data_IF_884883740987
#
_entry.id   IF_884883740987
#
_cell.length_a   1.000
_cell.length_b   1.000
_cell.length_c   1.000
_cell.angle_alpha   90.00
_cell.angle_beta   90.00
_cell.angle_gamma   90.00
#
_symmetry.space_group_name_H-M   'P 1'
#
loop_
_entity.id
_entity.type
_entity.pdbx_description
1 polymer ?
#
# COMPACT_ATOMS: atom_id res chain seq x y z
N UNK A 1 -4.06 1.45 15.59
CA UNK A 1 -2.58 -0.01 15.62
C UNK A 1 -1.62 0.77 15.74
N UNK A 2 -0.28 0.09 15.65
CA UNK A 2 0.57 0.52 15.40
C UNK A 2 0.78 0.58 13.66
N UNK A 3 0.38 1.70 13.12
CA UNK A 3 1.23 1.79 11.28
C UNK A 3 2.06 2.20 10.85
N UNK A 4 3.09 2.82 12.04
CA UNK A 4 4.28 3.44 11.53
C UNK A 4 5.15 2.08 10.66
N UNK A 5 5.05 0.76 11.25
CA UNK A 5 5.79 -0.03 10.27
C UNK A 5 5.28 -0.53 9.22
N UNK A 6 4.56 0.10 8.82
CA UNK A 6 3.21 -0.18 6.90
C UNK A 6 4.10 1.00 6.00
N UNK A 7 4.64 0.42 5.07
CA UNK A 7 4.89 1.07 4.16
C UNK A 7 3.81 2.21 3.42
N UNK A 8 3.89 3.03 2.91
CA UNK A 8 3.44 4.13 2.16
C UNK A 8 2.41 3.14 1.37
N UNK A 9 2.96 2.19 0.76
CA UNK A 9 2.47 1.77 -0.32
C UNK A 9 1.81 0.56 0.13
N UNK A 10 1.82 -0.27 1.17
CA UNK A 10 1.35 -1.39 2.15
C UNK A 10 -0.08 -0.34 2.48
N UNK A 11 0.07 0.62 3.18
CA UNK A 11 -1.14 1.74 3.73
C UNK A 11 -1.75 1.41 2.36
N UNK A 12 -1.43 2.30 1.14
CA UNK A 12 -2.23 2.75 0.22
C UNK A 12 -3.24 1.39 0.03
N UNK A 13 -2.40 0.11 -0.99
CA UNK A 13 -3.08 -0.83 -0.98
C UNK A 13 -4.36 -1.42 -0.24
N UNK A 14 -4.00 -1.53 1.27
CA UNK A 14 -4.60 -2.03 2.32
C UNK A 14 -6.21 -1.02 2.47
N UNK A 15 -5.73 0.60 2.29
CA UNK A 15 -6.68 1.21 2.21
C UNK A 15 -7.97 0.83 0.77
N UNK A 16 -7.00 1.26 0.03
CA UNK A 16 -7.50 0.21 -1.68
C UNK A 16 -8.47 -0.79 -1.62
N UNK A 17 -7.74 -1.56 -0.83
CA UNK A 17 -8.66 -2.82 -0.36
C UNK A 17 -10.06 -2.61 0.23
N UNK A 18 -9.91 -2.49 1.38
CA UNK A 18 -11.04 -2.18 2.10
C UNK A 18 -12.07 -1.14 1.95
N UNK A 19 -11.86 -0.17 0.68
CA UNK A 19 -12.54 1.01 0.88
C UNK A 19 -13.28 0.01 -0.53
N UNK A 20 -12.82 -1.19 -1.57
CA UNK A 20 -13.24 -1.83 -2.30
C UNK A 20 -14.43 -3.03 -1.46
N UNK A 21 -13.94 -3.48 -0.61
CA UNK A 21 -15.01 -4.29 0.24
C UNK A 21 -15.70 -3.62 0.86
N UNK A 22 -15.97 -2.93 1.59
CA UNK A 22 -17.03 -2.05 2.00
C UNK A 22 -18.15 -1.22 1.38
N UNK A 23 -17.50 -1.19 -0.13
CA UNK A 23 -18.02 -0.96 -1.32
C UNK A 23 -18.37 1.06 -1.22
N UNK A 24 -17.17 1.21 -0.52
CA UNK A 24 -17.45 3.42 -0.11
C UNK A 24 -16.59 3.53 -1.44
N UNK A 25 -17.54 5.04 -1.42
CA UNK A 25 -16.98 5.78 -2.83
C UNK A 25 -16.10 6.82 -1.68
N UNK A 26 -15.24 7.49 -2.25
CA UNK A 26 -14.25 8.13 -1.09
C UNK A 26 -15.08 9.28 -0.78
N UNK A 27 -16.86 9.59 -1.40
CA UNK A 27 -17.03 11.00 -0.74
C UNK A 27 -17.88 10.32 0.37
N UNK A 28 -18.60 8.84 0.36
CA UNK A 28 -19.07 8.43 1.46
C UNK A 28 -18.03 8.45 2.71
N UNK A 29 -16.88 7.61 2.31
CA UNK A 29 -15.47 7.02 3.13
C UNK A 29 -15.71 8.70 4.08
N UNK A 30 -14.98 9.72 3.33
CA UNK A 30 -14.87 11.38 3.62
C UNK A 30 -16.28 11.67 4.74
N UNK A 31 -17.30 11.47 4.16
CA UNK A 31 -18.83 11.66 5.23
C UNK A 31 -18.67 10.77 6.57
N UNK A 32 -18.42 9.79 6.35
CA UNK A 32 -18.60 8.64 7.46
C UNK A 32 -17.50 9.05 8.49
N UNK A 33 -15.91 9.13 7.87
CA UNK A 33 -15.07 9.47 8.55
C UNK A 33 -15.71 10.38 9.39
N UNK A 34 -15.75 11.82 8.99
CA UNK A 34 -16.25 13.31 9.66
C UNK A 34 -17.08 12.83 10.33
N UNK A 35 -17.85 11.94 10.35
CA UNK A 35 -19.11 12.06 11.25
C UNK A 35 -18.80 11.22 12.36
N UNK A 36 -17.81 10.31 12.45
CA UNK A 36 -17.37 9.31 13.61
C UNK A 36 -16.61 10.11 14.22
N UNK A 37 -15.28 11.14 13.58
CA UNK A 37 -14.72 11.90 14.65
C UNK A 37 -15.62 13.19 14.82
N UNK A 38 -16.40 14.25 14.42
CA UNK A 38 -16.90 14.52 14.92
C UNK A 38 -16.47 15.80 15.87
N UNK A 39 -16.96 15.05 16.71
CA UNK A 39 -15.80 15.85 18.13
C UNK A 39 -15.20 16.01 18.40
N UNK A 40 -13.71 15.42 17.77
CA UNK A 40 -11.99 15.33 17.91
C UNK A 40 -12.26 16.64 16.56
N UNK A 41 -13.22 16.38 15.64
CA UNK A 41 -12.85 17.91 14.17
C UNK A 41 -13.18 19.13 15.21
N UNK A 42 -13.87 19.11 15.73
CA UNK A 42 -14.73 20.46 16.40
C UNK A 42 -13.73 20.39 17.06
N UNK A 43 -12.69 19.74 17.89
CA UNK A 43 -11.67 20.10 18.89
C UNK A 43 -10.19 21.02 18.06
N UNK A 44 -10.49 20.76 16.35
CA UNK A 44 -8.81 21.02 15.53
C UNK A 44 -8.77 20.29 14.88
N UNK A 45 -9.33 18.79 15.18
CA UNK A 45 -8.44 17.59 14.27
C UNK A 45 -9.15 18.45 12.97
N UNK A 46 -8.03 17.78 11.97
CA UNK A 46 -8.67 18.31 10.50
C UNK A 46 -9.54 17.51 9.97
N UNK A 47 -10.77 18.09 9.12
CA UNK A 47 -11.74 16.93 8.28
C UNK A 47 -11.08 16.40 7.45
N UNK A 48 -11.20 15.21 6.74
CA UNK A 48 -10.83 14.45 5.91
C UNK A 48 -11.77 15.01 4.66
N UNK A 49 -10.98 15.11 3.46
CA UNK A 49 -10.75 15.25 2.09
C UNK A 49 -11.17 14.48 1.31
N UNK A 50 -11.85 14.39 -0.21
CA UNK A 50 -11.49 13.35 -1.43
C UNK A 50 -10.24 13.77 -1.73
N UNK A 51 -9.65 14.51 -1.31
CA UNK A 51 -7.94 14.44 -2.43
C UNK A 51 -7.08 14.05 -1.24
N UNK A 52 -7.60 14.13 -0.04
CA UNK A 52 -6.31 13.16 0.97
C UNK A 52 -6.78 11.87 0.46
N UNK A 53 -7.46 11.10 0.65
CA UNK A 53 -8.19 9.91 0.46
C UNK A 53 -7.87 9.67 -1.11
N UNK A 54 -7.55 10.09 -1.83
CA UNK A 54 -7.45 9.76 -3.43
C UNK A 54 -5.71 9.87 -3.29
N UNK A 55 -5.26 11.07 -2.54
CA UNK A 55 -3.08 11.07 -2.34
C UNK A 55 -2.94 9.48 -1.84
N UNK A 56 -3.62 9.14 -0.76
CA UNK A 56 -3.51 7.54 -0.09
C UNK A 56 -3.52 6.82 -0.73
N UNK A 57 -4.77 6.30 -1.67
CA UNK A 57 -4.83 5.40 -2.59
C UNK A 57 -3.61 5.63 -3.93
N UNK A 58 -3.14 7.12 -3.82
CA UNK A 58 -1.90 7.37 -5.30
C UNK A 58 -0.37 6.89 -4.82
N UNK A 59 -0.77 6.09 -3.41
CA UNK A 59 0.67 6.65 -2.69
C UNK A 59 1.38 7.86 -2.70
N UNK A 60 0.85 8.74 -2.67
CA UNK A 60 1.28 10.39 -2.57
C UNK A 60 1.19 11.10 -1.21
N UNK A 61 1.66 10.50 0.26
CA UNK A 61 1.30 10.79 1.07
C UNK A 61 2.54 10.26 1.92
N UNK A 62 2.30 10.71 3.14
CA UNK A 62 3.41 10.69 4.39
C UNK A 62 2.97 10.09 5.43
N UNK A 63 3.67 8.40 5.72
CA UNK A 63 2.78 7.36 6.55
C UNK A 63 2.55 8.00 7.67
N UNK A 64 3.65 9.19 8.77
CA UNK A 64 3.58 9.41 9.95
C UNK A 64 2.46 10.43 10.51
N UNK A 65 1.43 10.82 9.79
CA UNK A 65 0.37 11.38 9.98
C UNK A 65 -0.33 11.05 10.68
N UNK A 66 -1.01 11.57 12.01
CA UNK A 66 -1.94 11.08 12.75
C UNK A 66 -2.99 10.85 11.82
N UNK A 67 -3.52 11.67 10.88
CA UNK A 67 -4.92 11.42 10.03
C UNK A 67 -4.57 10.02 9.40
N UNK A 68 -3.32 9.71 9.00
CA UNK A 68 -3.08 8.54 8.33
C UNK A 68 -3.80 7.34 8.90
N UNK A 69 -3.31 7.48 10.59
CA UNK A 69 -3.50 6.49 11.44
C UNK A 69 -5.07 6.72 11.72
N UNK A 70 -5.08 7.55 12.08
CA UNK A 70 -6.99 7.39 12.34
C UNK A 70 -7.81 6.95 11.22
N UNK A 71 -7.03 7.24 9.81
CA UNK A 71 -8.12 6.68 8.49
C UNK A 71 -7.97 5.48 8.72
N UNK A 72 -6.27 4.86 8.64
CA UNK A 72 -6.30 3.20 8.82
C UNK A 72 -7.23 2.25 10.34
N UNK A 73 -7.40 3.25 11.20
CA UNK A 73 -8.20 3.15 12.49
C UNK A 73 -10.14 2.81 11.93
N UNK A 74 -10.49 3.78 11.21
CA UNK A 74 -11.58 4.21 10.73
C UNK A 74 -12.06 3.03 9.89
N UNK A 75 -10.94 2.47 8.55
CA UNK A 75 -11.37 1.31 8.14
C UNK A 75 -10.64 0.32 8.73
N UNK A 76 -10.87 0.16 9.90
CA UNK A 76 -10.22 -0.92 10.59
C UNK A 76 -8.96 -2.22 9.88
N UNK A 77 -8.14 -1.68 9.37
CA UNK A 77 -7.04 -1.96 8.65
C UNK A 77 -6.83 -2.63 9.56
N UNK A 78 -7.00 -4.30 9.67
CA UNK A 78 -6.32 -5.10 10.45
C UNK A 78 -4.77 -5.07 10.00
N UNK A 79 -3.66 -4.65 10.55
CA UNK A 79 -1.85 -4.86 10.14
C UNK A 79 -1.54 -6.25 10.81
N UNK A 80 -1.28 -7.05 10.02
CA UNK A 80 -0.97 -8.79 10.25
C UNK A 80 0.10 -8.36 10.91
N UNK A 81 0.73 -9.37 12.31
CA UNK A 81 1.52 -9.00 12.72
C UNK A 81 3.16 -9.73 12.01
N UNK A 82 2.85 -10.55 11.10
CA UNK A 82 4.15 -10.97 10.09
C UNK A 82 4.17 -9.99 8.51
N UNK A 83 3.43 -9.15 8.54
CA UNK A 83 3.50 -8.23 7.53
C UNK A 83 4.44 -6.93 7.05
N UNK A 84 5.06 -6.81 8.89
CA UNK A 84 6.45 -6.21 9.11
C UNK A 84 7.31 -7.11 8.61
N UNK A 85 7.27 -7.26 6.98
CA UNK A 85 8.34 -7.97 6.35
C UNK A 85 9.28 -6.05 6.05
N UNK A 86 10.74 -6.05 6.40
CA UNK A 86 11.24 -5.20 5.92
C UNK A 86 11.22 -5.21 4.31
N UNK A 87 11.08 -3.93 3.92
CA UNK A 87 10.70 -3.41 2.41
C UNK A 87 11.98 -4.27 1.67
N UNK A 88 11.29 -5.61 1.45
CA UNK A 88 11.94 -6.48 0.32
C UNK A 88 13.15 -5.82 -0.43
N UNK A 89 14.53 -5.50 -0.22
CA UNK A 89 15.48 -5.08 -0.82
C UNK A 89 15.26 -4.66 -2.19
N UNK A 90 14.56 -6.08 -2.80
CA UNK A 90 14.14 -6.37 -4.44
C UNK A 90 13.27 -5.41 -5.21
N UNK A 91 12.39 -5.07 -3.90
CA UNK A 91 11.05 -4.17 -4.27
C UNK A 91 11.64 -2.95 -5.16
N UNK A 92 12.29 -2.13 -4.32
CA UNK A 92 13.02 -0.84 -5.09
C UNK A 92 13.69 -1.37 -6.48
N UNK A 93 14.54 -1.86 -6.62
CA UNK A 93 15.07 -2.78 -8.11
C UNK A 93 14.27 -3.25 -8.76
N UNK A 94 12.64 -3.83 -8.24
CA UNK A 94 11.74 -3.83 -8.89
C UNK A 94 11.17 -2.61 -9.82
N UNK A 95 10.85 -1.62 -8.86
CA UNK A 95 10.22 -0.51 -9.69
C UNK A 95 11.50 0.16 -10.66
N UNK A 96 12.34 0.27 -10.48
CA UNK A 96 13.50 0.69 -11.52
C UNK A 96 13.53 -0.69 -12.34
N UNK A 97 13.64 -1.77 -12.56
CA UNK A 97 13.10 -2.44 -13.68
C UNK A 97 11.92 -2.17 -14.18
N UNK A 98 11.17 -2.21 -13.82
CA UNK A 98 9.54 -1.86 -14.62
C UNK A 98 9.59 -0.78 -15.16
N UNK A 99 10.40 0.53 -14.71
CA UNK A 99 10.62 1.44 -15.38
C UNK A 99 11.36 1.66 -16.58
N UNK A 100 12.62 0.77 -16.57
CA UNK A 100 13.58 1.07 -17.98
C UNK A 100 12.79 0.06 -18.85
N UNK A 101 12.10 -1.08 -18.38
CA UNK A 101 11.23 -2.20 -19.47
C UNK A 101 10.18 -0.93 -20.13
N UNK A 102 9.59 -0.28 -19.69
CA UNK A 102 8.82 0.82 -20.03
C UNK A 102 9.39 1.86 -21.06
N UNK A 103 10.50 2.40 -20.75
CA UNK A 103 10.90 3.18 -21.44
C UNK A 103 12.32 2.68 -22.62
N UNK A 104 11.95 0.97 -22.47
CA UNK A 104 12.68 0.56 -23.80
C UNK A 104 12.64 -1.00 -23.85
N UNK A 105 11.76 -1.45 -24.91
CA UNK A 105 11.02 -2.84 -25.18
C UNK A 105 12.42 -3.97 -25.24
N UNK A 106 13.37 -3.21 -25.92
CA UNK A 106 14.52 -4.58 -25.58
C UNK A 106 15.14 -4.86 -24.48
N UNK A 107 14.75 -3.84 -22.92
CA UNK A 107 15.12 -4.34 -22.20
C UNK A 107 14.05 -5.11 -21.55
N UNK A 108 12.98 -5.10 -21.89
CA UNK A 108 11.66 -6.41 -21.46
C UNK A 108 12.21 -7.99 -21.98
N UNK A 109 12.82 -8.23 -22.85
CA UNK A 109 13.33 -9.15 -23.53
C UNK A 109 14.10 -10.38 -22.67
N UNK A 110 15.35 -9.47 -21.74
CA UNK A 110 16.21 -9.40 -21.23
C UNK A 110 15.67 -9.74 -19.77
N UNK A 111 14.97 -9.04 -19.27
CA UNK A 111 14.54 -8.47 -17.79
C UNK A 111 13.66 -10.43 -17.75
N UNK A 112 12.76 -10.43 -18.85
CA UNK A 112 12.13 -11.38 -18.57
C UNK A 112 12.85 -12.95 -19.09
N UNK A 113 14.22 -12.60 -19.35
CA UNK A 113 14.96 -14.21 -19.77
C UNK A 113 15.61 -14.44 -17.96
N UNK A 114 15.89 -13.10 -17.22
CA UNK A 114 16.51 -13.25 -15.65
C UNK A 114 15.23 -13.19 -14.92
N UNK A 115 14.19 -12.95 -14.56
CA UNK A 115 12.79 -13.42 -13.91
C UNK A 115 12.61 -14.87 -14.46
N UNK A 116 12.60 -15.45 -15.56
CA UNK A 116 12.87 -16.45 -15.91
C UNK A 116 13.34 -17.59 -15.04
N UNK A 117 14.92 -17.52 -15.52
CA UNK A 117 15.74 -17.77 -14.46
C UNK A 117 16.06 -18.02 -13.19
N UNK A 118 15.40 -16.75 -12.21
CA UNK A 118 14.87 -16.91 -10.83
C UNK A 118 13.95 -17.88 -10.58
N UNK A 119 13.07 -17.65 -11.34
CA UNK A 119 11.64 -18.85 -10.85
C UNK A 119 12.16 -20.06 -11.01
N UNK A 120 13.11 -20.29 -12.09
CA UNK A 120 13.20 -21.64 -12.30
C UNK A 120 14.36 -22.67 -11.22
N UNK A 121 15.18 -21.33 -10.52
CA UNK A 121 15.96 -21.45 -9.32
C UNK A 121 15.54 -21.72 -8.05
N UNK A 122 14.04 -21.11 -7.73
CA UNK A 122 13.09 -21.26 -7.07
C UNK A 122 12.40 -22.28 -6.72
N UNK A 123 12.00 -22.95 -8.35
CA UNK A 123 11.24 -23.90 -8.42
C UNK A 123 12.52 -25.32 -8.20
N UNK A 124 13.65 -24.89 -8.36
CA UNK A 124 14.20 -26.13 -8.34
C UNK A 124 14.91 -26.79 -6.98
N UNK A 125 15.09 -25.30 -5.93
CA UNK A 125 15.26 -25.15 -4.53
C UNK A 125 13.96 -26.27 -3.76
N UNK A 126 12.73 -25.81 -4.05
CA UNK A 126 11.54 -26.47 -3.17
C UNK A 126 11.45 -28.31 -3.75
N UNK A 127 12.61 -28.57 -4.81
CA UNK A 127 12.13 -30.14 -5.20
C UNK A 127 13.44 -31.02 -4.15
N UNK A 128 13.94 -30.36 -3.31
CA UNK A 128 15.33 -30.48 -2.34
C UNK A 128 15.04 -30.72 -0.92
N UNK A 129 13.61 -30.57 -0.92
CA UNK A 129 13.05 -30.49 0.68
C UNK A 129 12.16 -31.90 0.76
N UNK A 130 12.16 -32.75 0.37
CA UNK A 130 10.90 -33.56 0.10
C UNK A 130 11.90 -35.13 0.15
#
# INVERSE_FOLDING_TARGET
MNYNKLTNFQIAELVKSELFQQGLSLRQCCEAFNAEYAEEIQAGFPRLDKDFVQRIKKNNFEINSERVSKLCDFLKIDVPKHQIQEESKLKKEFLQIEAAVQSNPLIEKQVRGLLKNIADIANASTLQGS
#
